data_IF_124321760103
#
_entry.id   IF_124321760103
#
_cell.length_a   1.000
_cell.length_b   1.000
_cell.length_c   1.000
_cell.angle_alpha   90.00
_cell.angle_beta   90.00
_cell.angle_gamma   90.00
#
_symmetry.space_group_name_H-M   'P 1'
#
loop_
_entity.id
_entity.type
_entity.pdbx_description
1 polymer ?
#
# COMPACT_ATOMS: atom_id res chain seq x y z
N UNK A 1 59.80 14.48 36.16
CA UNK A 1 60.93 14.77 35.60
C UNK A 1 60.47 13.18 34.77
N UNK A 2 60.73 13.08 33.23
CA UNK A 2 60.82 13.96 31.94
C UNK A 2 60.07 13.47 31.25
N UNK A 3 59.38 14.17 29.91
CA UNK A 3 59.54 13.72 28.60
C UNK A 3 60.56 13.33 27.65
N UNK A 4 60.57 12.83 26.91
CA UNK A 4 60.84 13.45 25.58
C UNK A 4 59.71 13.28 24.63
N UNK A 5 59.80 14.32 23.41
CA UNK A 5 58.76 14.64 23.05
C UNK A 5 60.02 14.11 21.76
N UNK A 6 60.05 12.75 20.68
CA UNK A 6 60.61 13.28 18.91
C UNK A 6 59.89 12.36 18.39
N UNK A 7 59.35 13.25 17.78
CA UNK A 7 58.84 12.99 15.94
C UNK A 7 59.94 13.71 14.42
N UNK A 8 60.31 12.73 13.90
CA UNK A 8 60.92 13.44 12.80
C UNK A 8 60.17 12.45 11.57
N UNK A 9 59.59 13.72 10.44
CA UNK A 9 59.60 13.32 9.22
C UNK A 9 60.99 14.10 8.68
N UNK A 10 61.60 13.69 7.49
CA UNK A 10 60.57 13.97 5.96
C UNK A 10 61.16 13.28 4.89
N UNK A 11 60.32 13.64 3.62
CA UNK A 11 59.62 13.15 2.22
C UNK A 11 61.03 12.39 1.79
N UNK A 12 60.46 12.06 0.81
CA UNK A 12 60.97 11.89 -0.90
C UNK A 12 60.76 11.26 -1.84
N UNK A 13 60.24 11.36 -2.80
CA UNK A 13 60.73 10.81 -4.53
C UNK A 13 60.07 9.60 -4.82
N UNK A 14 59.40 9.57 -5.57
CA UNK A 14 58.65 9.75 -6.96
C UNK A 14 59.62 8.95 -8.18
N UNK A 15 58.59 8.19 -8.73
CA UNK A 15 58.89 7.62 -9.76
C UNK A 15 57.22 7.90 -11.15
N UNK A 16 57.41 8.88 -11.55
CA UNK A 16 55.87 8.79 -12.23
C UNK A 16 56.57 7.81 -13.50
N UNK A 17 55.53 7.55 -14.38
CA UNK A 17 55.47 8.17 -15.54
C UNK A 17 54.23 8.12 -16.68
N UNK A 18 54.18 9.27 -17.34
CA UNK A 18 52.99 9.75 -17.77
C UNK A 18 52.46 9.45 -18.94
N UNK A 19 51.11 9.51 -19.52
CA UNK A 19 50.51 9.49 -21.11
C UNK A 19 51.39 9.51 -22.19
N UNK A 20 50.39 9.55 -23.38
CA UNK A 20 49.29 9.49 -23.55
C UNK A 20 48.77 8.90 -24.81
N UNK A 21 47.29 9.08 -25.20
CA UNK A 21 46.61 9.22 -26.41
C UNK A 21 45.33 8.32 -27.16
N UNK A 22 44.42 8.59 -27.19
CA UNK A 22 43.19 7.83 -27.78
C UNK A 22 43.09 7.18 -29.13
N UNK A 23 42.38 6.71 -29.62
CA UNK A 23 40.87 6.59 -29.03
C UNK A 23 39.91 4.99 -29.26
N UNK A 24 38.66 4.94 -28.98
CA UNK A 24 37.35 4.36 -29.79
C UNK A 24 36.76 3.46 -28.91
N UNK A 25 35.49 3.54 -28.91
CA UNK A 25 34.30 2.70 -29.21
C UNK A 25 33.62 2.54 -28.00
N UNK A 26 32.63 2.31 -27.22
CA UNK A 26 31.30 1.25 -26.49
C UNK A 26 30.80 2.14 -25.51
N UNK A 27 29.74 3.48 -25.69
CA UNK A 27 28.45 3.74 -24.98
C UNK A 27 27.41 2.22 -25.30
N UNK A 28 26.70 1.93 -24.07
CA UNK A 28 25.38 1.14 -24.48
C UNK A 28 24.66 2.29 -24.80
N UNK A 29 23.73 2.31 -25.53
CA UNK A 29 22.37 3.32 -25.52
C UNK A 29 21.45 2.03 -26.23
N UNK A 30 20.03 1.86 -25.30
CA UNK A 30 18.75 1.56 -25.91
C UNK A 30 17.95 2.92 -25.75
N UNK A 31 17.23 3.06 -26.07
CA UNK A 31 16.62 2.62 -27.43
C UNK A 31 15.51 3.72 -28.12
N UNK A 32 15.53 3.39 -29.21
CA UNK A 32 14.22 4.14 -30.67
C UNK A 32 14.33 3.16 -31.70
N UNK A 33 12.99 2.10 -31.84
CA UNK A 33 12.79 1.15 -32.70
C UNK A 33 13.00 1.70 -34.54
N UNK A 34 13.28 0.86 -35.28
CA UNK A 34 11.90 0.22 -36.33
C UNK A 34 11.70 -0.93 -36.97
N UNK A 35 10.61 -1.44 -37.27
CA UNK A 35 9.54 -2.34 -37.95
C UNK A 35 10.36 -3.30 -39.29
N UNK A 36 9.77 -4.16 -39.15
CA UNK A 36 10.38 -5.41 -40.26
C UNK A 36 9.53 -6.33 -40.40
N UNK A 37 8.61 -6.60 -41.40
CA UNK A 37 7.78 -7.44 -41.65
C UNK A 37 7.97 -8.68 -41.79
N UNK A 38 7.27 -10.11 -41.80
CA UNK A 38 7.18 -11.41 -42.37
C UNK A 38 7.48 -11.89 -43.71
N UNK A 39 8.62 -12.52 -44.18
CA UNK A 39 8.68 -12.77 -45.03
C UNK A 39 7.98 -14.44 -45.26
N UNK A 40 7.40 -14.68 -46.38
CA UNK A 40 7.16 -16.12 -47.01
C UNK A 40 7.99 -16.74 -47.37
N UNK A 41 8.28 -18.19 -46.62
CA UNK A 41 9.14 -19.19 -47.54
C UNK A 41 7.87 -20.25 -46.97
N UNK A 42 7.74 -21.05 -48.63
CA UNK A 42 7.19 -22.43 -49.44
C UNK A 42 8.62 -23.06 -49.59
N UNK A 43 7.69 -24.47 -48.62
CA UNK A 43 8.64 -25.85 -49.22
C UNK A 43 7.87 -26.28 -50.46
N UNK A 44 7.98 -26.74 -51.51
CA UNK A 44 8.08 -27.59 -52.44
C UNK A 44 7.94 -28.93 -52.59
N UNK A 45 7.33 -29.94 -53.20
CA UNK A 45 7.73 -30.99 -53.65
C UNK A 45 6.58 -31.45 -54.52
N UNK A 46 6.63 -31.63 -56.29
CA UNK A 46 7.08 -32.50 -57.20
C UNK A 46 5.75 -33.90 -57.42
N UNK A 47 5.86 -34.33 -58.15
CA UNK A 47 5.84 -33.77 -59.87
C UNK A 47 5.08 -34.36 -60.36
N UNK A 48 4.71 -33.92 -61.99
CA UNK A 48 3.52 -34.98 -62.68
C UNK A 48 2.30 -34.85 -62.72
N UNK A 49 1.33 -34.69 -63.28
CA UNK A 49 1.10 -34.45 -64.49
C UNK A 49 0.12 -35.33 -65.10
N UNK A 50 -1.28 -35.68 -64.88
CA UNK A 50 -2.16 -35.83 -65.35
C UNK A 50 -3.42 -35.75 -64.94
N UNK A 51 -4.43 -35.06 -66.02
CA UNK A 51 -6.09 -34.44 -65.04
C UNK A 51 -6.82 -35.68 -65.06
N UNK A 52 -7.67 -35.52 -64.06
CA UNK A 52 -8.97 -35.93 -64.17
C UNK A 52 -10.16 -35.34 -63.75
N UNK A 53 -11.07 -35.11 -64.38
CA UNK A 53 -12.29 -33.93 -63.66
C UNK A 53 -13.30 -34.54 -62.58
N UNK A 54 -13.45 -34.38 -61.66
CA UNK A 54 -14.54 -35.18 -60.60
C UNK A 54 -15.43 -33.80 -59.98
N UNK A 55 -16.31 -33.36 -60.71
CA UNK A 55 -17.07 -32.49 -60.64
C UNK A 55 -17.76 -32.99 -59.28
N UNK A 56 -17.21 -32.28 -58.12
CA UNK A 56 -17.78 -32.40 -56.72
C UNK A 56 -18.33 -31.09 -56.29
N UNK A 57 -19.01 -30.74 -56.28
CA UNK A 57 -19.65 -29.27 -55.83
C UNK A 57 -19.32 -29.43 -53.85
N UNK A 58 -18.97 -29.04 -53.28
CA UNK A 58 -18.50 -28.45 -52.28
C UNK A 58 -19.93 -28.16 -51.25
N UNK A 59 -20.34 -28.30 -51.03
CA UNK A 59 -21.84 -27.49 -50.44
C UNK A 59 -21.00 -26.24 -49.28
N UNK A 60 -21.31 -25.36 -49.74
CA UNK A 60 -21.27 -23.93 -49.31
C UNK A 60 -21.15 -24.15 -47.46
N UNK A 61 -20.24 -24.11 -46.90
CA UNK A 61 -20.53 -24.16 -45.62
C UNK A 61 -20.29 -22.28 -45.43
N UNK A 62 -21.52 -21.43 -45.17
CA UNK A 62 -21.50 -20.25 -44.81
C UNK A 62 -20.50 -20.09 -43.70
N UNK A 63 -19.18 -19.49 -43.55
CA UNK A 63 -18.29 -18.66 -42.65
C UNK A 63 -18.78 -17.98 -42.27
N UNK A 64 -19.92 -17.34 -41.68
CA UNK A 64 -20.29 -16.02 -41.06
C UNK A 64 -19.42 -15.89 -39.85
N UNK A 65 -17.89 -15.41 -40.35
CA UNK A 65 -17.03 -14.63 -39.07
C UNK A 65 -17.94 -13.12 -39.28
N UNK A 66 -19.19 -13.29 -38.25
CA UNK A 66 -19.91 -11.98 -37.33
C UNK A 66 -18.52 -11.02 -37.00
N UNK A 67 -18.07 -10.34 -37.70
CA UNK A 67 -17.41 -8.78 -37.51
C UNK A 67 -18.75 -8.61 -36.39
N UNK A 68 -18.07 -8.85 -34.98
CA UNK A 68 -18.74 -7.20 -34.35
C UNK A 68 -18.46 -6.35 -34.21
N UNK A 69 -19.70 -5.83 -35.52
CA UNK A 69 -19.51 -4.36 -35.97
C UNK A 69 -19.45 -3.72 -34.90
N UNK A 70 -18.45 -2.53 -34.99
CA UNK A 70 -18.38 -1.53 -34.01
C UNK A 70 -19.66 -0.74 -33.20
N UNK A 71 -21.11 -1.10 -33.59
CA UNK A 71 -21.91 -1.01 -33.27
C UNK A 71 -22.62 -2.14 -31.89
N UNK A 72 -21.92 -3.19 -32.07
CA UNK A 72 -22.23 -4.39 -31.20
C UNK A 72 -21.52 -4.01 -29.82
N UNK A 73 -20.42 -3.55 -30.04
CA UNK A 73 -19.52 -2.91 -29.24
C UNK A 73 -20.04 -1.90 -28.51
N UNK A 74 -20.54 -1.02 -29.08
CA UNK A 74 -21.14 0.37 -28.81
C UNK A 74 -22.80 -0.12 -28.17
N UNK A 75 -22.91 -1.07 -28.06
CA UNK A 75 -24.27 -1.02 -27.71
C UNK A 75 -23.80 -2.15 -26.29
N UNK A 76 -22.75 -3.17 -26.12
CA UNK A 76 -22.77 -3.43 -25.47
C UNK A 76 -21.90 -2.11 -24.25
N UNK A 77 -20.82 -1.23 -24.47
CA UNK A 77 -20.30 -0.66 -23.75
C UNK A 77 -21.51 0.35 -23.31
N UNK A 78 -22.82 0.82 -23.94
CA UNK A 78 -23.74 1.13 -23.93
C UNK A 78 -25.03 0.63 -22.73
N UNK A 79 -24.58 -0.40 -22.99
CA UNK A 79 -25.37 -1.41 -21.67
C UNK A 79 -25.10 -1.31 -20.31
N UNK A 80 -23.57 -1.77 -20.63
CA UNK A 80 -22.74 -1.30 -19.29
C UNK A 80 -22.99 -0.13 -18.74
N UNK A 81 -22.77 0.52 -19.30
CA UNK A 81 -22.76 2.05 -18.73
C UNK A 81 -24.32 2.00 -18.14
N UNK A 82 -25.23 2.25 -18.53
CA UNK A 82 -26.55 2.03 -17.89
C UNK A 82 -26.73 1.22 -16.81
N UNK A 83 -26.43 0.22 -17.25
CA UNK A 83 -26.18 -0.86 -15.90
C UNK A 83 -25.77 -0.53 -14.41
N UNK A 84 -24.29 0.32 -14.86
CA UNK A 84 -23.69 0.96 -13.59
C UNK A 84 -24.37 2.30 -13.08
N UNK A 85 -25.11 2.75 -14.14
CA UNK A 85 -25.35 4.26 -13.82
C UNK A 85 -26.62 3.69 -12.97
N UNK A 86 -27.75 2.60 -13.00
CA UNK A 86 -28.85 2.13 -12.44
C UNK A 86 -27.83 1.84 -11.24
N UNK A 87 -27.29 1.00 -10.59
CA UNK A 87 -26.41 0.68 -9.43
C UNK A 87 -26.10 1.69 -8.92
N UNK A 88 -25.13 3.03 -9.70
CA UNK A 88 -24.81 4.16 -9.17
C UNK A 88 -25.83 5.02 -8.64
N UNK A 89 -26.98 5.69 -9.44
CA UNK A 89 -28.11 5.95 -9.44
C UNK A 89 -28.51 5.72 -8.00
N UNK A 90 -29.06 4.33 -7.41
CA UNK A 90 -29.77 3.85 -6.68
C UNK A 90 -28.76 4.30 -5.50
N UNK A 91 -27.97 4.11 -5.32
CA UNK A 91 -26.98 4.47 -4.29
C UNK A 91 -26.27 5.95 -4.23
N UNK A 92 -26.56 6.38 -4.78
CA UNK A 92 -26.63 8.38 -4.26
C UNK A 92 -24.93 8.67 -4.91
N UNK A 93 -24.09 7.80 -6.06
CA UNK A 93 -22.85 7.53 -6.04
C UNK A 93 -22.05 8.58 -7.26
N UNK A 94 -23.21 9.32 -8.51
CA UNK A 94 -22.43 10.56 -9.07
C UNK A 94 -21.74 11.53 -8.21
N UNK A 95 -20.34 11.60 -8.10
CA UNK A 95 -19.49 12.57 -8.39
C UNK A 95 -18.87 12.81 -9.34
N UNK A 96 -18.88 13.82 -10.37
CA UNK A 96 -18.50 13.71 -11.97
C UNK A 96 -17.89 15.08 -11.19
N UNK A 97 -16.47 15.40 -11.04
CA UNK A 97 -16.02 16.95 -10.97
C UNK A 97 -14.96 17.12 -11.93
N UNK A 98 -15.14 17.71 -13.01
CA UNK A 98 -14.82 18.04 -14.64
C UNK A 98 -14.32 19.44 -14.26
N UNK A 99 -13.10 18.96 -12.97
CA UNK A 99 -12.04 20.42 -12.73
C UNK A 99 -10.99 20.27 -11.89
N UNK A 100 -9.79 20.49 -11.70
CA UNK A 100 -8.96 20.88 -10.61
C UNK A 100 -9.72 20.84 -9.40
N UNK A 101 -9.25 20.08 -8.45
CA UNK A 101 -9.93 19.81 -7.06
C UNK A 101 -10.07 21.15 -6.72
N UNK A 102 -11.12 21.96 -7.00
CA UNK A 102 -11.10 23.11 -6.03
C UNK A 102 -12.02 22.87 -4.84
N UNK A 103 -11.70 21.77 -4.67
CA UNK A 103 -11.98 21.35 -3.28
C UNK A 103 -11.08 22.22 -2.12
N UNK A 104 -11.36 23.96 -1.60
CA UNK A 104 -11.17 24.01 -0.48
C UNK A 104 -12.19 24.18 0.18
N UNK A 105 -12.89 22.77 0.38
CA UNK A 105 -13.88 22.39 1.07
C UNK A 105 -13.27 21.61 2.59
N UNK A 106 -13.77 21.78 3.67
CA UNK A 106 -13.40 20.56 4.67
C UNK A 106 -13.00 19.54 4.23
N UNK A 107 -11.86 19.20 4.15
CA UNK A 107 -11.42 17.52 4.07
C UNK A 107 -12.71 16.59 5.04
N UNK A 108 -12.76 16.24 4.89
CA UNK A 108 -13.99 14.66 5.40
C UNK A 108 -12.99 14.17 6.53
N UNK A 109 -13.55 14.49 7.93
CA UNK A 109 -12.33 14.50 9.04
C UNK A 109 -13.46 12.83 9.77
N UNK A 110 -12.38 12.10 10.11
CA UNK A 110 -13.44 10.98 11.10
C UNK A 110 -13.37 12.06 12.46
N UNK A 111 -14.37 11.20 13.29
CA UNK A 111 -14.55 11.40 14.68
C UNK A 111 -13.90 10.13 15.35
N UNK A 112 -12.17 10.56 15.13
CA UNK A 112 -11.63 9.88 15.59
C UNK A 112 -11.73 9.25 16.92
N UNK A 113 -11.44 10.49 17.92
CA UNK A 113 -11.69 10.68 19.34
C UNK A 113 -12.88 9.93 19.66
N UNK A 114 -14.09 10.27 19.29
CA UNK A 114 -15.65 10.27 19.72
C UNK A 114 -15.30 8.53 19.62
N UNK A 115 -14.81 8.14 18.57
CA UNK A 115 -14.86 6.53 17.98
C UNK A 115 -14.66 5.91 19.78
N UNK A 116 -13.78 6.25 20.34
CA UNK A 116 -13.44 5.51 21.24
C UNK A 116 -14.38 5.51 22.57
N UNK A 117 -14.71 6.77 22.66
CA UNK A 117 -15.99 7.19 23.57
C UNK A 117 -17.47 6.49 23.43
N UNK A 118 -17.18 6.31 21.89
CA UNK A 118 -18.69 5.41 21.51
C UNK A 118 -18.59 3.78 21.71
N UNK A 119 -17.52 3.25 21.90
CA UNK A 119 -16.86 1.67 21.22
C UNK A 119 -17.92 0.84 22.61
N UNK A 120 -17.72 1.52 24.16
CA UNK A 120 -18.44 0.94 24.79
C UNK A 120 -20.26 0.27 24.75
N UNK A 121 -21.34 1.24 24.28
CA UNK A 121 -22.11 0.72 22.95
C UNK A 121 -22.49 -0.31 22.77
N UNK A 122 -21.07 -0.95 21.86
CA UNK A 122 -21.15 -2.33 21.20
C UNK A 122 -20.18 -3.14 21.32
N UNK A 123 -18.79 -2.65 22.13
CA UNK A 123 -18.13 -3.71 22.41
C UNK A 123 -18.17 -3.85 23.75
N UNK A 124 -17.70 -5.20 24.16
CA UNK A 124 -17.89 -5.70 25.30
C UNK A 124 -16.67 -5.49 26.53
N UNK A 125 -16.01 -4.18 26.15
CA UNK A 125 -14.97 -3.57 26.86
C UNK A 125 -15.16 -1.95 26.99
N UNK A 126 -14.12 -1.18 27.68
CA UNK A 126 -14.08 -0.02 28.40
C UNK A 126 -12.95 0.56 27.61
N UNK A 127 -12.56 0.96 26.50
CA UNK A 127 -11.36 1.60 26.20
C UNK A 127 -10.94 3.22 26.59
N UNK A 128 -9.50 3.43 27.04
CA UNK A 128 -9.66 5.14 27.28
C UNK A 128 -9.74 5.65 26.12
N UNK A 129 -10.47 7.04 26.31
CA UNK A 129 -10.33 7.90 25.56
C UNK A 129 -9.23 8.37 25.27
N UNK A 130 -8.83 8.27 24.18
CA UNK A 130 -7.59 9.44 23.97
C UNK A 130 -7.49 10.91 24.42
N UNK A 131 -6.78 11.70 25.16
CA UNK A 131 -6.85 13.07 25.49
C UNK A 131 -5.14 13.61 24.63
N UNK A 132 -5.09 15.23 24.50
CA UNK A 132 -4.45 15.53 24.14
C UNK A 132 -3.45 15.36 22.73
N UNK A 133 -4.60 15.10 21.88
CA UNK A 133 -3.85 14.64 20.48
C UNK A 133 -3.64 16.42 20.09
N UNK A 134 -2.46 16.62 19.28
CA UNK A 134 -2.06 17.91 18.87
C UNK A 134 -3.36 18.24 17.78
N UNK A 135 -3.88 19.28 17.66
CA UNK A 135 -5.03 19.93 16.40
C UNK A 135 -4.49 20.13 15.40
N UNK A 136 -3.30 19.58 14.79
CA UNK A 136 -2.57 19.94 13.50
C UNK A 136 -2.46 18.62 13.23
N UNK A 137 -2.92 17.50 13.98
CA UNK A 137 -3.17 16.18 13.51
C UNK A 137 -4.85 16.30 12.44
N UNK A 138 -4.51 15.41 11.83
CA UNK A 138 -5.88 15.49 10.62
C UNK A 138 -6.51 14.20 10.88
N UNK A 139 -7.59 14.01 11.45
CA UNK A 139 -8.40 12.66 11.41
C UNK A 139 -8.72 11.56 10.48
N UNK A 140 -7.84 10.67 10.16
CA UNK A 140 -8.15 10.67 9.07
C UNK A 140 -9.22 9.03 8.85
N UNK A 141 -9.02 8.13 9.91
CA UNK A 141 -9.91 7.11 10.32
C UNK A 141 -10.20 6.95 11.58
N UNK A 142 -11.73 5.96 11.80
CA UNK A 142 -12.35 5.97 12.61
C UNK A 142 -13.18 4.64 12.19
N UNK A 143 -12.79 3.55 13.34
CA UNK A 143 -13.92 2.44 12.69
C UNK A 143 -13.72 1.52 14.09
N UNK A 144 -14.75 0.75 13.95
CA UNK A 144 -14.83 -0.13 15.48
C UNK A 144 -15.58 -1.85 14.52
N UNK A 145 -14.94 -3.00 15.13
CA UNK A 145 -15.08 -4.07 14.36
C UNK A 145 -17.23 -3.99 15.15
N UNK A 146 -17.92 -4.62 14.70
CA UNK A 146 -19.03 -4.77 14.56
C UNK A 146 -19.36 -6.70 15.15
N UNK A 147 -19.78 -6.44 16.45
CA UNK A 147 -19.83 -7.90 17.02
C UNK A 147 -20.67 -9.01 16.54
N UNK A 148 -21.64 -8.09 16.13
CA UNK A 148 -23.27 -9.39 15.16
C UNK A 148 -22.56 -9.71 13.95
N UNK A 149 -21.45 -8.86 13.17
CA UNK A 149 -21.24 -8.86 11.63
C UNK A 149 -19.75 -9.67 11.69
N UNK A 150 -19.10 -9.93 12.55
CA UNK A 150 -17.62 -10.27 12.69
C UNK A 150 -17.23 -11.43 12.85
N UNK A 151 -16.71 -12.01 11.89
CA UNK A 151 -16.15 -14.12 11.59
C UNK A 151 -16.03 -13.84 13.01
N UNK A 152 -16.12 -15.53 13.73
CA UNK A 152 -15.55 -16.11 14.39
C UNK A 152 -14.11 -15.77 15.28
N UNK A 153 -13.93 -15.62 15.94
CA UNK A 153 -12.49 -15.56 16.42
C UNK A 153 -11.67 -14.53 16.06
N UNK A 154 -12.50 -13.38 15.29
CA UNK A 154 -11.81 -12.00 15.18
C UNK A 154 -11.77 -10.99 16.20
N UNK A 155 -10.40 -10.58 16.70
CA UNK A 155 -10.75 -9.83 17.85
C UNK A 155 -11.60 -8.60 17.42
N UNK A 156 -12.51 -8.41 18.54
CA UNK A 156 -13.19 -6.82 18.87
C UNK A 156 -12.29 -5.58 19.00
N UNK A 157 -12.23 -4.91 17.58
CA UNK A 157 -11.51 -3.86 17.75
C UNK A 157 -12.57 -2.59 18.25
N UNK A 158 -11.54 -1.16 18.41
CA UNK A 158 -12.30 0.17 17.89
C UNK A 158 -10.68 0.94 17.55
N UNK A 159 -11.19 1.38 17.00
CA UNK A 159 -9.42 2.08 16.11
C UNK A 159 -9.43 3.83 15.51
N UNK A 160 -8.45 4.47 15.92
CA UNK A 160 -8.38 5.33 15.18
C UNK A 160 -7.15 5.88 14.59
N UNK A 161 -7.35 6.73 13.41
CA UNK A 161 -5.82 7.04 12.61
C UNK A 161 -5.36 8.55 12.37
N UNK A 162 -4.75 9.08 12.27
CA UNK A 162 -4.24 10.52 12.25
C UNK A 162 -3.24 10.82 10.67
N UNK A 163 -3.32 11.34 9.98
CA UNK A 163 -2.35 12.38 9.78
C UNK A 163 -1.46 13.27 10.05
N UNK A 164 -0.41 13.45 10.90
CA UNK A 164 0.28 14.27 11.18
C UNK A 164 1.20 15.24 10.22
N UNK A 165 1.79 16.39 10.43
CA UNK A 165 2.14 17.44 9.52
C UNK A 165 3.15 17.08 8.67
N UNK A 166 3.76 16.31 8.84
CA UNK A 166 4.43 15.57 7.39
C UNK A 166 4.35 14.77 6.81
N UNK A 167 2.59 14.63 7.04
CA UNK A 167 1.72 13.34 5.99
C UNK A 167 2.03 11.92 6.25
N UNK A 168 2.69 11.64 7.34
CA UNK A 168 2.81 10.36 8.10
C UNK A 168 1.57 9.85 8.68
N UNK A 169 1.34 8.59 8.90
CA UNK A 169 0.40 8.03 9.02
C UNK A 169 0.63 7.26 10.86
N UNK A 170 -0.26 7.60 11.61
CA UNK A 170 -0.13 7.12 13.12
C UNK A 170 -1.48 6.34 13.41
N UNK A 171 -1.59 4.94 13.91
CA UNK A 171 -3.03 5.09 14.47
C UNK A 171 -2.79 4.21 15.42
N UNK A 172 -3.79 4.65 16.17
CA UNK A 172 -4.45 3.59 17.70
C UNK A 172 -5.42 2.83 17.96
N UNK A 173 -4.69 1.58 18.16
CA UNK A 173 -6.49 0.65 18.51
C UNK A 173 -6.21 -0.18 19.28
N UNK A 174 -7.48 -0.40 19.93
CA UNK A 174 -7.94 -1.30 21.42
C UNK A 174 -8.66 -2.08 21.35
N UNK A 175 -8.41 -3.27 22.25
CA UNK A 175 -8.86 -4.61 22.35
C UNK A 175 -9.28 -5.27 23.16
N UNK A 176 -9.94 -6.09 23.26
CA UNK A 176 -10.00 -7.35 24.43
C UNK A 176 -9.47 -8.75 24.01
N UNK A 177 -8.45 -8.77 23.31
CA UNK A 177 -7.99 -9.79 22.57
C UNK A 177 -6.49 -9.37 23.46
N UNK A 178 -5.83 -10.51 23.75
CA UNK A 178 -4.45 -10.72 23.84
C UNK A 178 -3.55 -10.28 23.16
N UNK A 179 -2.21 -9.87 23.05
CA UNK A 179 -1.35 -8.59 22.50
C UNK A 179 -1.05 -9.48 21.64
N UNK A 180 -0.76 -10.91 21.45
CA UNK A 180 -0.34 -11.99 19.75
C UNK A 180 -1.64 -11.74 18.90
N UNK A 181 -2.70 -11.95 19.77
CA UNK A 181 -3.53 -12.18 18.74
C UNK A 181 -4.14 -10.87 17.92
N UNK A 182 -4.07 -9.61 18.68
CA UNK A 182 -4.60 -8.35 17.96
C UNK A 182 -3.12 -7.81 17.11
N UNK A 183 -1.72 -8.50 17.26
CA UNK A 183 -0.77 -8.35 16.62
C UNK A 183 -0.76 -9.35 15.25
N UNK A 184 -1.32 -10.49 15.77
CA UNK A 184 -1.13 -11.18 14.74
C UNK A 184 -2.57 -10.97 13.81
N UNK A 185 -3.62 -10.67 14.41
CA UNK A 185 -5.18 -10.02 13.38
C UNK A 185 -4.29 -8.62 12.34
N UNK A 186 -3.50 -7.78 12.79
CA UNK A 186 -3.40 -6.56 12.36
C UNK A 186 -2.10 -6.91 11.35
N UNK A 187 -1.13 -7.71 11.43
CA UNK A 187 -0.43 -7.40 10.61
C UNK A 187 0.04 -8.85 10.16
N UNK A 188 -0.83 -9.80 10.49
CA UNK A 188 -0.72 -11.68 10.14
C UNK A 188 0.45 -12.44 10.28
N UNK A 189 0.96 -11.54 11.08
CA UNK A 189 2.31 -12.69 11.78
C UNK A 189 2.83 -11.38 13.17
N UNK A 190 2.90 -11.89 14.10
CA UNK A 190 3.97 -11.31 15.45
C UNK A 190 5.52 -11.25 15.19
N UNK A 191 5.63 -9.93 15.32
CA UNK A 191 7.78 -9.65 15.25
C UNK A 191 7.76 -9.85 16.34
N UNK A 192 8.90 -9.28 16.26
CA UNK A 192 10.03 -9.96 17.72
C UNK A 192 9.58 -8.42 18.56
N UNK A 193 10.24 -8.54 19.67
CA UNK A 193 10.19 -7.95 20.90
C UNK A 193 11.23 -7.16 20.63
N UNK A 194 11.59 -5.94 20.57
CA UNK A 194 12.81 -5.37 19.84
C UNK A 194 13.33 -4.49 21.11
N UNK A 195 12.17 -4.08 22.53
CA UNK A 195 12.39 -3.49 23.45
C UNK A 195 11.35 -3.05 24.77
N UNK A 196 11.45 -2.21 25.23
CA UNK A 196 10.04 -1.74 25.85
C UNK A 196 11.26 -0.01 25.97
N UNK A 197 9.46 1.00 25.98
CA UNK A 197 9.80 2.21 26.63
C UNK A 197 8.85 3.37 27.48
N UNK A 198 9.38 3.66 28.52
CA UNK A 198 8.54 4.37 29.28
C UNK A 198 7.73 5.69 28.81
N UNK A 199 6.51 5.47 28.55
CA UNK A 199 6.06 7.12 28.37
C UNK A 199 4.87 7.49 29.43
N UNK A 200 5.35 8.70 29.87
CA UNK A 200 4.30 9.34 31.43
C UNK A 200 4.21 8.27 32.42
N UNK A 201 5.48 7.09 32.67
CA UNK A 201 5.24 6.41 33.86
C UNK A 201 4.38 4.92 33.30
N UNK A 202 4.35 4.82 32.04
CA UNK A 202 3.44 3.63 31.56
C UNK A 202 4.53 2.61 30.53
N UNK A 203 4.43 1.51 31.15
CA UNK A 203 6.12 0.87 29.86
C UNK A 203 4.65 0.53 28.95
N UNK A 204 5.72 0.41 27.53
CA UNK A 204 5.01 0.07 26.38
C UNK A 204 6.13 -0.62 26.05
N UNK A 205 5.58 -1.83 25.19
CA UNK A 205 6.77 -2.61 24.58
C UNK A 205 6.71 -2.42 23.27
N UNK A 206 7.64 -1.88 22.48
CA UNK A 206 8.38 -1.80 21.28
C UNK A 206 8.46 -3.55 20.16
N UNK A 207 7.74 -3.78 19.64
CA UNK A 207 7.94 -5.09 18.79
C UNK A 207 7.81 -3.93 17.46
N UNK A 208 8.05 -5.07 16.31
CA UNK A 208 8.08 -4.72 15.12
C UNK A 208 7.03 -5.55 14.14
N UNK A 209 5.61 -4.79 13.31
CA UNK A 209 4.94 -5.69 12.68
C UNK A 209 5.88 -6.65 11.27
N UNK A 210 5.05 -6.86 10.26
CA UNK A 210 5.85 -7.13 9.18
C UNK A 210 5.81 -6.26 8.23
N UNK A 211 7.30 -6.51 7.79
CA UNK A 211 8.23 -5.59 7.04
C UNK A 211 8.96 -4.29 7.59
N UNK A 212 8.74 -4.74 9.08
CA UNK A 212 9.42 -3.80 10.13
C UNK A 212 9.07 -2.49 10.37
N UNK A 213 7.37 -2.55 10.37
CA UNK A 213 6.43 -1.53 10.76
C UNK A 213 6.51 -1.59 12.40
N UNK A 214 7.07 -0.22 12.92
CA UNK A 214 6.96 0.21 14.17
C UNK A 214 5.94 -0.31 15.19
N UNK A 215 5.92 -1.00 15.79
CA UNK A 215 4.87 -1.65 16.83
C UNK A 215 4.96 -1.38 18.07
N UNK A 216 3.62 -0.55 18.72
CA UNK A 216 3.93 -0.54 20.32
C UNK A 216 2.54 -0.78 20.73
N UNK A 217 2.61 -1.58 22.11
CA UNK A 217 1.85 -2.18 22.80
C UNK A 217 1.72 -2.14 24.14
N UNK A 218 0.43 -2.04 24.64
CA UNK A 218 0.32 -2.70 26.07
C UNK A 218 -0.69 -2.75 26.70
N UNK A 219 -0.70 -3.98 27.67
CA UNK A 219 -2.02 -3.69 28.46
C UNK A 219 -2.52 -3.51 29.53
N UNK A 220 -3.83 -2.88 29.68
CA UNK A 220 -4.40 -1.89 30.75
C UNK A 220 -5.53 -2.52 31.45
N UNK A 221 -5.80 -3.24 32.32
CA UNK A 221 -6.57 -3.81 32.64
C UNK A 221 -6.73 -4.90 31.70
N UNK A 222 -8.57 -5.18 30.83
CA UNK A 222 -8.81 -6.13 30.01
C UNK A 222 -8.73 -5.36 28.45
N UNK A 223 -8.34 -3.86 28.48
CA UNK A 223 -7.71 -3.70 27.30
C UNK A 223 -6.55 -3.89 26.47
N UNK A 224 -6.43 -4.32 25.58
CA UNK A 224 -4.76 -3.99 24.61
C UNK A 224 -4.77 -2.91 24.13
N UNK A 225 -4.36 -2.08 24.13
CA UNK A 225 -3.79 -0.96 23.39
C UNK A 225 -2.30 -1.72 22.31
N UNK A 226 -2.73 -0.78 20.78
CA UNK A 226 -1.65 -1.00 20.11
C UNK A 226 -1.44 0.20 19.43
N UNK A 227 -0.17 0.94 19.32
CA UNK A 227 -0.04 1.84 17.92
C UNK A 227 1.11 1.50 16.93
N UNK A 228 0.79 1.59 15.94
CA UNK A 228 1.25 1.00 14.59
C UNK A 228 1.27 2.44 13.79
N UNK A 229 2.23 2.62 12.39
CA UNK A 229 2.12 3.34 11.24
C UNK A 229 3.06 3.72 11.10
N UNK A 230 3.93 5.33 10.09
CA UNK A 230 4.95 5.43 9.66
C UNK A 230 5.42 6.50 10.12
N UNK A 231 5.00 7.12 10.83
CA UNK A 231 5.27 8.33 12.26
C UNK A 231 6.04 8.08 12.42
N UNK A 232 7.04 9.38 13.44
CA UNK A 232 8.02 9.48 14.14
C UNK A 232 7.93 8.62 15.75
N UNK A 233 9.36 8.28 16.25
CA UNK A 233 9.16 8.10 17.42
C UNK A 233 8.12 9.12 18.88
N UNK A 234 8.85 10.39 18.23
CA UNK A 234 7.93 11.50 18.83
C UNK A 234 6.24 11.44 18.86
N UNK A 235 5.55 10.79 17.92
CA UNK A 235 4.18 11.10 17.46
C UNK A 235 3.66 9.62 18.27
N UNK A 236 4.50 7.96 18.45
CA UNK A 236 4.70 7.20 19.13
C UNK A 236 3.61 7.38 20.59
N UNK A 237 4.91 8.58 20.94
CA UNK A 237 5.20 8.78 22.68
C UNK A 237 3.64 9.97 22.91
N UNK A 238 3.42 10.83 21.44
CA UNK A 238 2.39 11.48 22.12
C UNK A 238 0.78 11.01 22.16
N UNK A 239 0.69 9.46 21.49
CA UNK A 239 -0.71 8.79 21.38
C UNK A 239 -0.34 7.99 22.59
N UNK A 240 0.72 7.23 22.88
CA UNK A 240 1.21 6.67 24.16
C UNK A 240 0.48 7.27 25.30
N UNK A 241 0.62 8.65 26.00
CA UNK A 241 0.50 9.31 26.45
C UNK A 241 -1.05 9.96 26.31
N UNK A 242 -1.20 9.73 25.41
CA UNK A 242 -3.05 10.11 25.32
C UNK A 242 -4.01 9.26 25.70
N UNK A 243 -3.94 7.88 25.77
CA UNK A 243 -3.87 6.76 26.35
C UNK A 243 -3.45 6.31 27.81
N UNK A 244 -3.01 6.95 28.51
CA UNK A 244 -1.84 6.44 30.00
C UNK A 244 -3.15 6.28 30.82
N UNK A 245 -4.02 6.47 30.97
CA UNK A 245 -5.12 5.69 32.11
C UNK A 245 -4.82 4.41 32.76
#
# INVERSE_FOLDING_TARGET
>A
MSSPHHDPRPDSADSGNSDPAAPVSGRPGNAAEPSIAPEQTTVAAAAAGQSITIESNPIAVPKTKRNKTMRDMALSMGLLVVVVLLFVGINGGFTFSPGTPTDTGPVPSADATGQFAKAPRLLPFTPIVPQGIPDDWHPNSAAQTDPDTAPAGTPLTVRAGWLIPDGKFIGLIASNAEPTALLGSEFGAVGADVGTVDVDGVTWTVGTGVRSEPAWFRTAGDVTYLITGSAEDSAFRTLAAAVRG
#
